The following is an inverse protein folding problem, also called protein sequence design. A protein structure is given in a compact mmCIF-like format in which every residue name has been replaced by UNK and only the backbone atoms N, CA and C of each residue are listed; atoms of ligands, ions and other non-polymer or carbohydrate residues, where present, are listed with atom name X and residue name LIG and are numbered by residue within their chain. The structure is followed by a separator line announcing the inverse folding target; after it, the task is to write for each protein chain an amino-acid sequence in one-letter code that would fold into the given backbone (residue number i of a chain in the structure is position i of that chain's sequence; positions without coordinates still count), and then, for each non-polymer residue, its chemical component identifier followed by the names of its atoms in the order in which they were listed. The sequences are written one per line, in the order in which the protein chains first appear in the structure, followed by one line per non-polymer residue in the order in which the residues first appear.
data_IF_536408731218
#
_entry.id   IF_536408731218
#
_cell.length_a   1.000
_cell.length_b   1.000
_cell.length_c   1.000
_cell.angle_alpha   90.00
_cell.angle_beta   90.00
_cell.angle_gamma   90.00
#
_symmetry.space_group_name_H-M   'P 1'
#
loop_
_entity.id
_entity.type
_entity.pdbx_description
1 polymer ?
#
# COMPACT_ATOMS: atom_id res chain seq x y z
N UNK A 1 35.92 59.64 -63.73
CA UNK A 1 35.91 59.76 -65.20
C UNK A 1 35.78 58.28 -65.32
N UNK A 2 34.58 57.70 -66.23
CA UNK A 2 34.72 56.75 -67.08
C UNK A 2 33.57 55.08 -66.25
N UNK A 3 32.73 55.33 -66.51
CA UNK A 3 31.60 54.20 -66.89
C UNK A 3 32.69 52.91 -67.57
N UNK A 4 31.95 51.94 -67.52
CA UNK A 4 31.29 50.72 -68.93
C UNK A 4 31.27 49.44 -68.18
N UNK A 5 30.06 49.38 -68.12
CA UNK A 5 29.34 48.46 -69.01
C UNK A 5 29.33 47.07 -68.71
N UNK A 6 28.59 46.35 -67.67
CA UNK A 6 27.14 45.30 -68.43
C UNK A 6 27.66 44.03 -69.03
N UNK A 7 27.95 43.17 -68.12
CA UNK A 7 26.74 42.16 -69.37
C UNK A 7 25.89 40.93 -68.11
N UNK A 8 25.04 40.50 -68.91
CA UNK A 8 23.76 39.78 -67.87
C UNK A 8 23.90 38.42 -68.22
N UNK A 9 24.50 37.64 -67.86
CA UNK A 9 23.94 36.33 -67.95
C UNK A 9 23.36 35.74 -66.84
N UNK A 10 21.64 35.09 -67.21
CA UNK A 10 20.86 34.12 -66.83
C UNK A 10 21.13 33.07 -66.61
N UNK A 11 21.56 32.37 -65.36
CA UNK A 11 21.44 30.71 -65.03
C UNK A 11 20.13 30.55 -63.78
N UNK A 12 19.23 29.48 -64.56
CA UNK A 12 18.34 28.68 -63.98
C UNK A 12 18.65 28.46 -62.63
N UNK A 13 17.77 28.55 -61.54
CA UNK A 13 18.07 28.25 -60.22
C UNK A 13 17.07 26.95 -60.26
N UNK A 14 17.68 25.70 -60.43
CA UNK A 14 16.69 24.48 -60.32
C UNK A 14 16.11 24.47 -58.85
N UNK A 15 15.01 23.96 -58.76
CA UNK A 15 14.11 24.12 -57.54
C UNK A 15 14.96 22.56 -57.16
N UNK A 16 14.65 22.92 -55.52
CA UNK A 16 15.49 22.15 -54.43
C UNK A 16 14.50 20.71 -54.06
N UNK A 17 14.72 19.54 -53.47
CA UNK A 17 13.45 19.00 -53.31
C UNK A 17 12.42 19.86 -52.40
N UNK A 18 11.01 19.41 -52.06
CA UNK A 18 9.76 19.66 -51.14
C UNK A 18 10.51 18.95 -49.58
N UNK A 19 10.77 19.79 -48.55
CA UNK A 19 10.54 19.52 -47.36
C UNK A 19 9.38 18.63 -47.23
N UNK A 20 9.32 17.16 -46.89
CA UNK A 20 7.92 16.82 -46.82
C UNK A 20 7.70 16.82 -45.04
N UNK A 21 6.52 17.63 -45.13
CA UNK A 21 6.46 17.78 -43.12
C UNK A 21 5.80 16.51 -42.97
N UNK A 22 6.46 15.58 -42.10
CA UNK A 22 6.20 14.32 -41.93
C UNK A 22 4.85 14.48 -40.64
N UNK A 23 3.62 13.69 -40.63
CA UNK A 23 3.02 13.97 -39.61
C UNK A 23 3.48 13.31 -38.11
N UNK A 24 3.54 14.29 -37.31
CA UNK A 24 3.69 13.99 -36.32
C UNK A 24 3.18 13.11 -35.18
N UNK A 25 3.16 12.21 -35.45
CA UNK A 25 2.76 11.00 -34.59
C UNK A 25 3.10 10.79 -33.24
N UNK A 26 2.76 11.58 -32.48
CA UNK A 26 2.12 11.55 -31.03
C UNK A 26 2.04 9.88 -30.70
N UNK A 27 3.24 9.45 -29.90
CA UNK A 27 2.08 7.75 -29.62
C UNK A 27 0.99 8.26 -28.31
N UNK A 28 -0.01 7.22 -28.65
CA UNK A 28 -0.98 7.15 -28.06
C UNK A 28 -1.01 6.71 -26.13
N UNK A 29 -1.11 8.16 -25.71
CA UNK A 29 -1.62 7.55 -23.89
C UNK A 29 -2.07 6.37 -23.09
N UNK A 30 -0.95 5.58 -23.66
CA UNK A 30 -1.78 4.12 -23.05
C UNK A 30 -3.00 4.59 -22.41
N UNK A 31 -3.98 3.93 -22.23
CA UNK A 31 -5.56 4.64 -21.14
C UNK A 31 -5.24 3.13 -20.25
N UNK A 32 -5.56 3.97 -18.91
CA UNK A 32 -4.83 2.55 -17.74
C UNK A 32 -5.26 1.68 -17.35
N UNK A 33 -4.43 0.49 -18.04
CA UNK A 33 -5.41 -0.85 -17.98
C UNK A 33 -6.31 -1.09 -16.88
N UNK A 34 -7.62 -1.01 -17.07
CA UNK A 34 -8.62 -1.73 -16.00
C UNK A 34 -8.35 -2.95 -15.88
N UNK A 35 -7.61 -3.46 -14.92
CA UNK A 35 -7.15 -4.78 -14.62
C UNK A 35 -8.46 -5.48 -13.65
N UNK A 36 -9.64 -5.90 -14.68
CA UNK A 36 -10.72 -6.40 -14.25
C UNK A 36 -10.30 -7.82 -13.53
N UNK A 37 -10.09 -8.09 -12.63
CA UNK A 37 -9.23 -9.41 -11.92
C UNK A 37 -9.87 -8.93 -9.97
N UNK A 38 -10.22 -10.00 -9.22
CA UNK A 38 -9.49 -9.62 -7.81
C UNK A 38 -8.31 -9.34 -7.53
N UNK A 39 -7.97 -8.36 -6.72
CA UNK A 39 -7.54 -7.93 -6.15
C UNK A 39 -6.07 -8.73 -5.59
N UNK A 40 -4.89 -8.74 -6.30
CA UNK A 40 -3.59 -9.52 -5.49
C UNK A 40 -3.59 -9.65 -4.28
N UNK A 41 -3.16 -11.25 -3.45
CA UNK A 41 -2.65 -11.10 -2.25
C UNK A 41 -2.36 -9.70 -1.78
N UNK A 42 -1.13 -9.43 -1.95
CA UNK A 42 -0.40 -8.31 -2.01
C UNK A 42 -1.54 -6.73 -1.63
N UNK A 43 -2.59 -6.90 -2.61
CA UNK A 43 -3.36 -5.78 -2.72
C UNK A 43 -4.34 -5.45 -1.61
N UNK A 44 -4.80 -6.86 -1.39
CA UNK A 44 -5.51 -7.08 -0.28
C UNK A 44 -5.01 -6.69 1.16
N UNK A 45 -3.89 -7.15 1.12
CA UNK A 45 -3.09 -7.21 2.53
C UNK A 45 -2.67 -5.35 2.38
N UNK A 46 -2.34 -5.14 1.54
CA UNK A 46 -1.66 -3.20 1.45
C UNK A 46 -3.04 -2.91 1.77
N UNK A 47 -3.86 -3.03 1.56
CA UNK A 47 -5.70 -2.46 1.88
C UNK A 47 -5.82 -2.39 3.06
N UNK A 48 -5.73 -4.08 3.81
CA UNK A 48 -5.94 -3.93 5.28
C UNK A 48 -4.79 -2.74 6.53
N UNK A 49 -3.30 -3.08 5.87
CA UNK A 49 -2.38 -2.30 6.59
C UNK A 49 -2.48 -0.86 6.47
N UNK A 50 -2.94 -0.22 5.34
CA UNK A 50 -3.06 1.25 5.65
C UNK A 50 -4.16 1.37 5.81
N UNK A 51 -5.88 0.71 6.06
CA UNK A 51 -6.61 1.49 7.17
C UNK A 51 -6.23 0.73 8.61
N UNK A 52 -5.66 0.33 8.76
CA UNK A 52 -4.72 -0.08 9.96
C UNK A 52 -3.49 1.22 10.82
N UNK A 53 -3.06 1.21 9.46
CA UNK A 53 -2.19 2.74 9.85
C UNK A 53 -2.75 3.79 10.13
N UNK A 54 -4.10 4.55 9.17
CA UNK A 54 -5.16 5.06 9.61
C UNK A 54 -6.06 5.22 11.00
N UNK A 55 -6.03 3.96 11.35
CA UNK A 55 -6.28 3.60 13.24
C UNK A 55 -5.51 4.58 13.92
N UNK A 56 -4.41 3.58 13.82
CA UNK A 56 -3.30 4.48 14.64
C UNK A 56 -2.46 5.78 14.61
N UNK A 57 -2.73 6.25 13.25
CA UNK A 57 -2.60 7.89 13.22
C UNK A 57 -4.34 8.58 13.61
N UNK A 58 -4.88 7.93 14.02
CA UNK A 58 -6.54 8.67 14.81
C UNK A 58 -6.05 8.35 16.03
N UNK A 59 -5.75 7.28 16.70
CA UNK A 59 -5.53 6.77 17.93
C UNK A 59 -4.73 5.94 18.10
N UNK A 60 -3.29 5.91 18.43
CA UNK A 60 -2.62 4.51 18.85
C UNK A 60 -2.97 4.07 20.90
N UNK A 61 -3.02 3.31 21.16
CA UNK A 61 -3.35 2.55 22.57
C UNK A 61 -2.02 1.74 22.86
N UNK A 62 -1.67 2.11 24.04
CA UNK A 62 -0.24 1.12 25.06
C UNK A 62 -1.14 0.47 25.91
N UNK A 63 -1.02 -0.58 26.21
CA UNK A 63 -1.55 -1.69 27.68
C UNK A 63 -3.36 -1.52 27.05
N UNK A 64 -3.70 -1.43 25.87
CA UNK A 64 -5.59 -1.41 25.54
C UNK A 64 -5.94 -2.14 24.26
N UNK A 65 -6.63 -2.84 24.29
CA UNK A 65 -7.23 -3.36 23.02
C UNK A 65 -7.45 -2.29 21.58
N UNK A 66 -8.77 -1.81 21.85
CA UNK A 66 -9.38 -0.22 21.38
C UNK A 66 -10.31 0.55 21.85
N UNK A 67 -10.43 1.53 21.39
CA UNK A 67 -11.61 2.64 21.61
C UNK A 67 -12.83 2.53 20.34
N UNK A 68 -14.10 2.99 20.80
CA UNK A 68 -14.62 3.36 20.07
C UNK A 68 -16.10 4.83 20.60
N UNK A 69 -16.28 5.37 19.66
CA UNK A 69 -16.96 6.29 19.80
C UNK A 69 -17.90 5.85 20.67
N UNK A 70 -18.79 6.74 21.82
CA UNK A 70 -19.96 6.22 22.21
C UNK A 70 -21.05 5.72 21.39
N UNK A 71 -21.52 4.70 21.81
CA UNK A 71 -22.62 3.91 21.12
C UNK A 71 -23.92 3.31 22.11
N UNK A 72 -25.07 3.40 21.77
CA UNK A 72 -26.03 2.75 22.92
C UNK A 72 -25.73 0.94 22.59
N UNK A 73 -25.85 1.12 23.84
CA UNK A 73 -25.84 -0.29 24.87
C UNK A 73 -26.05 -1.66 23.35
N UNK A 74 -27.42 -1.97 23.12
CA UNK A 74 -27.92 -2.65 22.32
C UNK A 74 -26.92 -2.80 21.43
N UNK A 75 -25.90 -1.56 20.71
CA UNK A 75 -25.24 -1.48 19.53
C UNK A 75 -24.07 -2.53 19.89
N UNK A 76 -23.69 -2.38 20.78
CA UNK A 76 -22.74 -2.58 22.04
C UNK A 76 -22.64 -4.48 22.14
N UNK A 77 -23.60 -4.93 22.34
CA UNK A 77 -23.71 -6.34 22.69
C UNK A 77 -24.77 -7.31 21.74
N UNK A 78 -25.27 -6.59 20.45
CA UNK A 78 -25.91 -7.08 19.18
C UNK A 78 -25.87 -6.92 17.63
N UNK A 79 -24.81 -5.33 17.55
CA UNK A 79 -24.55 -5.01 16.69
C UNK A 79 -23.05 -5.64 16.20
N UNK A 80 -22.97 -5.25 14.75
CA UNK A 80 -22.17 -5.54 13.84
C UNK A 80 -20.44 -5.19 15.00
N UNK A 81 -19.61 -6.03 14.46
CA UNK A 81 -18.30 -5.51 15.28
C UNK A 81 -17.84 -4.25 14.33
N UNK A 82 -17.21 -3.18 15.31
CA UNK A 82 -16.52 -2.01 14.26
C UNK A 82 -15.87 -2.31 13.45
N UNK A 83 -16.19 -1.59 12.51
CA UNK A 83 -15.01 -1.15 11.36
C UNK A 83 -14.09 -0.23 11.63
N UNK A 84 -13.24 -0.21 10.97
CA UNK A 84 -11.70 0.75 11.14
C UNK A 84 -12.70 2.21 11.68
N UNK A 85 -13.10 2.97 10.82
CA UNK A 85 -13.47 4.14 10.63
C UNK A 85 -14.44 4.17 12.40
N UNK A 86 -14.66 3.42 12.83
CA UNK A 86 -15.53 3.77 14.09
C UNK A 86 -14.73 3.69 15.40
N UNK A 87 -13.23 3.43 15.00
CA UNK A 87 -12.11 3.11 15.61
C UNK A 87 -11.56 4.92 16.27
N UNK A 88 -11.58 5.21 17.72
CA UNK A 88 -11.39 6.41 18.36
C UNK A 88 -9.75 6.47 18.09
N UNK A 89 -9.11 4.83 18.79
CA UNK A 89 -7.96 4.54 18.73
C UNK A 89 -7.90 2.94 19.08
N UNK A 90 -6.70 2.23 18.67
CA UNK A 90 -6.19 1.17 18.83
C UNK A 90 -5.13 1.04 19.45
N UNK A 91 -4.52 -0.17 19.75
CA UNK A 91 -3.53 -1.08 19.80
C UNK A 91 -2.80 -1.39 18.30
N UNK A 92 -1.66 -1.94 18.17
CA UNK A 92 -1.29 -2.73 16.49
C UNK A 92 -2.16 -3.20 16.18
N UNK A 93 -2.34 -4.62 17.11
CA UNK A 93 -3.13 -5.84 16.39
C UNK A 93 -4.54 -5.62 16.17
N UNK A 94 -4.95 -4.66 17.58
CA UNK A 94 -6.55 -4.48 17.45
C UNK A 94 -6.79 -3.67 15.86
N UNK A 95 -5.98 -2.75 15.49
CA UNK A 95 -6.10 -2.06 14.32
C UNK A 95 -5.68 -3.01 13.37
N UNK A 96 -5.06 -4.16 13.09
CA UNK A 96 -4.38 -4.48 11.96
C UNK A 96 -5.87 -5.46 11.52
N UNK A 97 -6.60 -6.39 12.91
CA UNK A 97 -7.41 -7.37 13.21
C UNK A 97 -8.58 -6.69 12.25
N UNK A 98 -9.18 -5.19 13.07
CA UNK A 98 -10.68 -4.54 12.56
C UNK A 98 -10.27 -4.26 11.30
N UNK A 99 -9.29 -3.90 10.82
CA UNK A 99 -9.31 -3.63 9.35
C UNK A 99 -9.24 -4.77 8.16
N UNK A 100 -9.12 -5.87 8.91
CA UNK A 100 -9.21 -7.24 8.30
C UNK A 100 -10.37 -7.92 8.10
N UNK A 101 -11.29 -7.72 8.99
CA UNK A 101 -12.26 -8.50 9.10
C UNK A 101 -13.68 -8.18 8.43
N UNK A 102 -13.25 -6.88 7.91
CA UNK A 102 -14.40 -6.20 7.12
C UNK A 102 -16.27 -6.14 7.80
N UNK A 103 -16.24 -6.35 9.22
CA UNK A 103 -17.45 -5.79 9.97
C UNK A 103 -18.31 -7.47 9.53
N UNK A 104 -17.41 -8.56 9.60
CA UNK A 104 -17.72 -9.81 9.28
C UNK A 104 -17.01 -10.07 11.19
N UNK A 105 -17.62 -11.39 11.79
CA UNK A 105 -17.38 -11.72 13.03
C UNK A 105 -15.29 -12.26 13.05
N UNK A 106 -15.20 -11.66 14.18
CA UNK A 106 -14.10 -12.19 14.97
C UNK A 106 -13.32 -13.61 14.71
N UNK A 107 -14.24 -14.37 14.52
CA UNK A 107 -14.13 -15.84 14.56
C UNK A 107 -13.18 -16.44 13.50
N UNK A 108 -12.88 -15.71 12.24
CA UNK A 108 -12.19 -15.84 11.31
C UNK A 108 -11.12 -14.78 11.56
N UNK A 109 -10.36 -14.56 12.49
CA UNK A 109 -9.10 -13.12 12.14
C UNK A 109 -7.88 -14.08 11.68
N UNK A 110 -7.62 -15.34 12.42
CA UNK A 110 -6.47 -16.02 11.62
C UNK A 110 -6.92 -15.77 9.78
N UNK A 111 -8.07 -16.09 8.98
CA UNK A 111 -7.99 -15.69 7.77
C UNK A 111 -7.95 -14.35 6.94
N UNK A 112 -9.04 -13.73 7.59
CA UNK A 112 -9.62 -12.03 7.30
C UNK A 112 -7.87 -11.41 7.29
N UNK A 113 -7.33 -11.21 8.43
CA UNK A 113 -6.03 -10.38 8.78
C UNK A 113 -4.87 -10.90 9.26
N UNK A 114 -5.01 -12.61 9.02
CA UNK A 114 -3.80 -12.91 9.16
C UNK A 114 -2.60 -12.96 8.41
N UNK A 115 -2.77 -12.79 7.18
CA UNK A 115 -1.74 -12.27 5.93
C UNK A 115 -1.43 -10.81 6.39
N UNK A 116 -1.85 -10.06 6.51
CA UNK A 116 -1.42 -8.99 7.22
C UNK A 116 -0.66 -8.70 8.40
N UNK A 117 -0.92 -9.24 9.59
CA UNK A 117 -0.46 -10.08 11.14
C UNK A 117 0.91 -10.12 10.45
N UNK A 118 0.83 -11.28 9.73
CA UNK A 118 2.17 -11.61 9.03
C UNK A 118 3.42 -10.78 8.69
N UNK A 119 2.63 -9.83 7.76
CA UNK A 119 3.56 -9.05 7.04
C UNK A 119 3.65 -7.99 8.43
N UNK A 120 3.03 -7.87 9.03
CA UNK A 120 3.79 -6.69 10.46
C UNK A 120 4.15 -7.31 10.99
N UNK A 121 4.62 -8.74 11.12
CA UNK A 121 5.68 -9.07 12.28
C UNK A 121 7.13 -9.60 11.56
N UNK A 122 6.98 -9.84 10.35
CA UNK A 122 8.05 -9.51 9.33
C UNK A 122 8.66 -8.14 9.24
N UNK A 123 8.07 -7.41 9.34
CA UNK A 123 8.27 -5.88 9.20
C UNK A 123 9.19 -5.94 10.72
N UNK A 124 9.04 -5.88 11.98
CA UNK A 124 8.98 -5.91 13.03
C UNK A 124 10.15 -7.36 13.20
N UNK A 125 11.06 -8.00 12.92
CA UNK A 125 11.76 -9.13 12.82
C UNK A 125 13.02 -8.45 11.71
N UNK A 126 12.55 -7.59 10.26
CA UNK A 126 13.50 -7.15 10.15
C UNK A 126 14.13 -5.96 10.67
N UNK A 127 13.16 -5.09 11.24
CA UNK A 127 13.58 -4.22 12.44
C UNK A 127 14.66 -4.18 13.61
N UNK A 128 14.61 -5.49 13.63
CA UNK A 128 15.54 -6.62 14.90
C UNK A 128 16.85 -6.83 13.99
N UNK A 129 16.70 -6.62 12.94
CA UNK A 129 17.82 -7.34 11.92
C UNK A 129 17.72 -8.45 11.36
N UNK A 130 16.56 -9.09 11.71
CA UNK A 130 16.33 -10.67 11.62
C UNK A 130 16.10 -10.45 9.76
N UNK A 131 16.76 -11.56 9.35
CA UNK A 131 16.30 -11.72 7.97
C UNK A 131 14.61 -12.53 7.75
N UNK A 132 13.74 -11.73 7.18
CA UNK A 132 12.34 -12.25 6.77
C UNK A 132 12.47 -13.38 6.76
N UNK A 133 11.30 -14.64 7.09
CA UNK A 133 11.09 -16.19 6.93
C UNK A 133 10.75 -16.22 5.63
N UNK A 134 11.10 -17.41 5.10
CA UNK A 134 10.72 -17.72 3.80
C UNK A 134 9.18 -18.29 4.22
N UNK A 135 8.53 -18.29 2.33
CA UNK A 135 7.07 -18.03 2.44
C UNK A 135 6.40 -19.39 2.42
N UNK A 136 5.37 -19.68 3.17
CA UNK A 136 4.87 -21.13 3.47
C UNK A 136 3.13 -20.28 3.77
N UNK A 137 2.47 -21.46 4.02
CA UNK A 137 1.11 -21.16 4.65
C UNK A 137 1.59 -21.05 6.10
N UNK A 138 1.34 -19.88 7.37
CA UNK A 138 1.59 -19.85 8.52
C UNK A 138 0.42 -20.80 9.13
N UNK A 139 0.81 -21.39 10.15
CA UNK A 139 0.02 -22.65 10.78
C UNK A 139 -0.81 -21.17 11.75
N UNK A 140 -1.81 -21.40 11.96
CA UNK A 140 -2.61 -20.81 13.58
C UNK A 140 -2.25 -20.50 14.50
N UNK A 141 -1.63 -21.31 14.88
CA UNK A 141 -0.89 -21.72 16.18
C UNK A 141 0.17 -20.35 16.45
N UNK A 142 1.27 -20.63 15.26
CA UNK A 142 2.33 -19.80 15.02
C UNK A 142 1.56 -18.33 14.76
N UNK A 143 0.61 -17.71 13.91
CA UNK A 143 -0.01 -16.68 13.81
C UNK A 143 -0.48 -15.97 15.10
N UNK A 144 -0.82 -16.85 15.95
CA UNK A 144 -1.26 -16.28 17.88
C UNK A 144 0.04 -16.35 18.21
N UNK A 145 1.31 -16.99 17.92
CA UNK A 145 2.43 -16.53 18.99
C UNK A 145 2.96 -14.91 17.72
N UNK A 146 2.71 -14.87 16.72
CA UNK A 146 3.32 -13.71 16.45
C UNK A 146 2.64 -12.58 16.62
N UNK A 147 1.05 -12.98 16.54
CA UNK A 147 0.49 -11.79 17.41
C UNK A 147 0.50 -11.29 18.88
N UNK A 148 0.49 -12.33 19.87
CA UNK A 148 1.15 -12.41 21.39
C UNK A 148 2.75 -11.75 20.90
N UNK A 149 3.26 -11.47 20.44
CA UNK A 149 4.90 -11.09 20.34
C UNK A 149 4.39 -9.39 19.74
N UNK A 150 3.97 -9.04 18.34
CA UNK A 150 3.28 -8.27 18.43
C UNK A 150 2.39 -7.22 19.55
N UNK A 151 1.80 -7.95 20.15
CA UNK A 151 1.32 -6.94 21.63
C UNK A 151 2.55 -6.82 22.70
N UNK A 152 3.13 -7.80 22.82
CA UNK A 152 4.17 -7.31 24.07
C UNK A 152 5.18 -6.02 23.31
N UNK A 153 5.48 -6.15 21.77
CA UNK A 153 6.16 -4.77 21.26
C UNK A 153 5.31 -3.56 21.53
N UNK A 154 4.30 -3.30 20.91
CA UNK A 154 3.36 -2.60 21.25
C UNK A 154 3.43 -2.44 22.59
N UNK A 155 3.40 -2.80 23.55
CA UNK A 155 3.10 -2.58 25.09
C UNK A 155 4.43 -2.55 25.60
N UNK A 156 5.55 -2.20 24.94
CA UNK A 156 6.91 -2.21 25.83
C UNK A 156 7.07 -0.57 26.48
N UNK A 157 7.31 -0.74 27.44
CA UNK A 157 7.56 0.41 28.29
C UNK A 157 8.66 1.30 27.34
N UNK A 158 7.94 2.71 26.99
CA UNK A 158 8.27 3.80 25.94
C UNK A 158 8.17 3.76 24.84
N UNK A 159 7.39 2.95 24.27
CA UNK A 159 7.22 2.68 22.68
C UNK A 159 6.19 4.06 22.88
N UNK A 160 6.14 4.53 21.48
CA UNK A 160 5.51 5.37 21.05
C UNK A 160 4.58 5.13 19.77
N UNK A 161 3.70 6.11 19.62
CA UNK A 161 3.10 6.02 18.36
C UNK A 161 3.72 6.31 17.10
N UNK A 162 4.77 7.14 17.13
CA UNK A 162 5.60 7.05 15.50
C UNK A 162 6.32 5.70 15.24
N UNK A 163 6.79 4.96 16.53
CA UNK A 163 7.40 3.50 16.31
C UNK A 163 6.91 2.43 15.79
N UNK A 164 5.31 2.77 16.16
CA UNK A 164 4.28 1.40 15.73
C UNK A 164 3.72 2.09 14.06
N UNK A 165 3.56 3.65 13.71
CA UNK A 165 3.41 3.99 12.36
C UNK A 165 4.41 3.60 11.61
N UNK A 166 5.48 3.84 11.95
CA UNK A 166 6.86 3.63 11.27
C UNK A 166 7.17 1.88 10.84
N UNK A 167 7.00 1.01 11.74
CA UNK A 167 6.57 -0.33 11.91
C UNK A 167 5.40 -0.42 10.60
N UNK A 168 4.20 -0.25 10.70
CA UNK A 168 3.08 -0.47 9.66
C UNK A 168 3.77 0.37 8.31
N UNK A 169 4.31 1.48 8.00
CA UNK A 169 5.05 2.10 6.79
C UNK A 169 6.17 0.99 6.63
N UNK A 170 6.35 0.52 7.15
CA UNK A 170 8.11 -0.92 6.60
C UNK A 170 6.91 -2.11 6.19
N UNK A 171 5.95 -2.24 6.53
CA UNK A 171 5.20 -2.84 6.59
C UNK A 171 4.20 -2.93 4.99
N UNK A 172 3.43 -1.84 4.93
CA UNK A 172 2.89 -1.42 4.04
C UNK A 172 4.50 -1.31 2.25
N UNK A 173 5.45 -0.96 2.60
CA UNK A 173 6.09 -0.55 1.79
C UNK A 173 7.13 -1.78 1.74
N UNK A 174 7.41 -2.99 2.24
CA UNK A 174 7.55 -4.53 1.74
C UNK A 174 6.45 -4.99 0.86
N UNK A 175 5.19 -4.71 1.08
CA UNK A 175 3.99 -5.88 0.45
C UNK A 175 4.02 -4.91 -0.80
N UNK A 176 4.05 -3.49 -1.22
CA UNK A 176 4.33 -2.70 -2.19
C UNK A 176 5.41 -3.81 -3.70
N UNK A 177 6.52 -3.45 -2.44
CA UNK A 177 7.78 -4.34 -3.29
C UNK A 177 7.71 -5.52 -3.85
N UNK A 178 6.76 -6.53 -3.31
CA UNK A 178 6.81 -7.62 -3.07
C UNK A 178 5.81 -7.93 -4.29
N UNK A 179 4.85 -7.21 -4.64
CA UNK A 179 4.03 -7.06 -5.73
C UNK A 179 4.17 -6.11 -7.02
N UNK A 180 5.21 -5.40 -6.64
CA UNK A 180 6.25 -4.96 -8.15
C UNK A 180 7.27 -5.95 -8.93
N UNK A 181 7.58 -7.07 -7.78
CA UNK A 181 8.18 -7.98 -7.92
C UNK A 181 7.91 -9.47 -8.29
N UNK A 182 6.84 -9.23 -7.81
CA UNK A 182 6.04 -10.65 -8.54
C UNK A 182 6.02 -10.71 -9.83
N UNK A 183 6.69 -11.24 -10.94
CA UNK A 183 5.80 -11.13 -12.36
C UNK A 183 4.30 -11.54 -12.53
N UNK A 184 4.14 -10.47 -12.95
CA UNK A 184 2.58 -10.47 -13.86
C UNK A 184 2.52 -11.77 -14.92
N UNK A 185 1.93 -12.68 -14.12
CA UNK A 185 1.70 -14.42 -14.76
C UNK A 185 0.43 -13.71 -15.62
N UNK A 186 0.62 -13.63 -17.03
CA UNK A 186 -0.71 -13.45 -17.98
C UNK A 186 -0.67 -15.05 -18.46
#
# INVERSE_FOLDING_TARGET
MSETTVDRRTARTRPGPAVQDAPSSSPPVAAPLSVTGPPSDHARIRIVLEAARAVVERGWLQNGWYETAPRPLWRKLLGPLPTPDMLEGACLVAAVAVAGHSGGAFTQLDRDSGPAIDRVWDALRELRGRRAEETGAVPPIVRRARMRELVRWNDAPGRTRDEVLGLLDRAISRTILDDVRAPSVR
#
